data_IF_008531974577
#
_entry.id   IF_008531974577
#
_cell.length_a   1.000
_cell.length_b   1.000
_cell.length_c   1.000
_cell.angle_alpha   90.00
_cell.angle_beta   90.00
_cell.angle_gamma   90.00
#
_symmetry.space_group_name_H-M   'P 1'
#
loop_
_entity.id
_entity.type
_entity.pdbx_description
1 polymer ?
#
# COMPACT_ATOMS: atom_id res chain seq x y z
N UNK A 1 11.79 -11.30 -25.14
CA UNK A 1 11.60 -9.85 -24.89
C UNK A 1 11.05 -9.56 -23.34
N UNK A 2 11.64 -9.02 -22.42
CA UNK A 2 11.42 -8.87 -21.08
C UNK A 2 10.10 -7.26 -21.25
N UNK A 3 8.96 -7.74 -21.11
CA UNK A 3 7.57 -6.60 -20.94
C UNK A 3 8.09 -5.61 -20.06
N UNK A 4 8.64 -4.53 -20.44
CA UNK A 4 8.80 -3.17 -19.19
C UNK A 4 7.41 -2.23 -19.42
N UNK A 5 7.14 -1.34 -17.88
CA UNK A 5 6.83 0.20 -18.13
C UNK A 5 7.68 0.95 -17.85
N UNK A 6 7.19 2.34 -18.04
CA UNK A 6 8.04 3.27 -17.67
C UNK A 6 7.30 3.96 -16.42
N UNK A 7 7.62 4.28 -15.18
CA UNK A 7 7.32 4.38 -14.23
C UNK A 7 7.83 5.90 -13.65
N UNK A 8 6.85 6.59 -13.12
CA UNK A 8 7.79 7.91 -12.44
C UNK A 8 6.82 8.30 -11.48
N UNK A 9 7.47 8.55 -9.97
CA UNK A 9 6.79 8.68 -9.33
C UNK A 9 7.49 10.42 -8.34
N UNK A 10 7.17 11.14 -9.26
CA UNK A 10 7.49 12.92 -8.87
C UNK A 10 7.35 12.98 -7.49
N UNK A 11 5.64 12.41 -6.74
CA UNK A 11 5.87 12.82 -5.54
C UNK A 11 6.41 12.14 -4.35
N UNK A 12 6.50 10.86 -4.84
CA UNK A 12 7.46 9.76 -4.06
C UNK A 12 8.78 9.50 -4.04
N UNK A 13 9.46 9.89 -4.61
CA UNK A 13 10.54 9.81 -5.11
C UNK A 13 11.55 8.78 -5.69
N UNK A 14 10.48 8.38 -6.74
CA UNK A 14 10.83 7.68 -7.64
C UNK A 14 11.49 8.47 -8.55
N UNK A 15 12.08 8.31 -9.44
CA UNK A 15 13.03 8.64 -10.33
C UNK A 15 11.98 7.93 -11.80
N UNK A 16 12.01 8.66 -13.00
CA UNK A 16 11.47 7.69 -14.45
C UNK A 16 12.76 6.99 -14.72
N UNK A 17 11.75 5.93 -15.35
CA UNK A 17 12.88 4.70 -15.65
C UNK A 17 11.84 3.55 -15.84
N UNK A 18 12.44 2.75 -17.18
CA UNK A 18 12.13 1.61 -17.45
C UNK A 18 11.65 0.90 -16.58
N UNK A 19 10.76 -0.43 -16.19
CA UNK A 19 10.31 -0.82 -15.25
C UNK A 19 10.00 -2.73 -15.51
N UNK A 20 10.38 -3.35 -14.92
CA UNK A 20 9.99 -4.79 -15.55
C UNK A 20 8.62 -5.31 -14.66
N UNK A 21 7.61 -5.35 -15.88
CA UNK A 21 6.16 -5.80 -15.10
C UNK A 21 6.26 -6.85 -14.12
N UNK A 22 7.08 -7.95 -14.22
CA UNK A 22 7.45 -9.12 -12.98
C UNK A 22 6.83 -8.18 -11.52
N UNK A 23 8.00 -7.47 -11.38
CA UNK A 23 8.42 -6.79 -10.11
C UNK A 23 7.21 -5.19 -9.97
N UNK A 24 6.39 -5.23 -10.98
CA UNK A 24 5.27 -4.14 -10.41
C UNK A 24 3.66 -5.25 -10.19
N UNK A 25 3.37 -4.11 -9.18
CA UNK A 25 2.17 -5.03 -9.04
C UNK A 25 1.06 -3.46 -9.30
N UNK A 26 -0.19 -3.97 -9.74
CA UNK A 26 -1.13 -2.82 -10.49
C UNK A 26 -2.05 -3.01 -9.07
N UNK A 27 -2.61 -1.53 -9.29
CA UNK A 27 -3.51 -0.85 -7.82
C UNK A 27 -4.77 -0.32 -9.09
N UNK A 28 -6.18 -0.50 -8.51
CA UNK A 28 -7.41 -0.01 -9.74
C UNK A 28 -7.14 1.47 -9.07
N UNK A 29 -6.28 2.11 -8.71
CA UNK A 29 -6.11 3.69 -8.73
C UNK A 29 -5.43 4.40 -10.08
N UNK A 30 -6.35 5.06 -10.80
CA UNK A 30 -5.97 5.60 -12.09
C UNK A 30 -5.83 6.95 -12.71
N UNK A 31 -4.98 7.41 -13.26
CA UNK A 31 -4.85 8.89 -13.38
C UNK A 31 -5.38 9.56 -14.35
N UNK A 32 -6.72 10.30 -14.79
CA UNK A 32 -6.92 10.43 -16.12
C UNK A 32 -6.69 11.92 -16.17
N UNK A 33 -7.33 11.99 -17.57
CA UNK A 33 -6.47 13.54 -18.36
C UNK A 33 -4.79 13.95 -18.58
N UNK A 34 -4.01 12.68 -18.08
CA UNK A 34 -2.66 12.50 -18.23
C UNK A 34 -2.25 12.21 -19.54
N UNK A 35 -1.62 13.50 -20.25
CA UNK A 35 -1.20 13.15 -22.07
C UNK A 35 -0.02 12.22 -22.09
N UNK A 36 -0.43 12.02 -23.26
CA UNK A 36 1.05 11.09 -23.94
C UNK A 36 2.36 11.87 -23.98
N UNK A 37 3.33 10.28 -23.42
CA UNK A 37 4.72 11.22 -23.00
C UNK A 37 4.85 12.59 -22.18
N UNK A 38 4.07 13.05 -21.07
CA UNK A 38 3.93 13.62 -20.24
C UNK A 38 5.10 13.35 -19.40
N UNK A 39 6.22 15.12 -18.87
CA UNK A 39 6.94 14.78 -18.47
C UNK A 39 6.47 14.94 -16.90
N UNK A 40 7.67 14.70 -16.30
CA UNK A 40 7.81 14.47 -14.68
C UNK A 40 7.11 15.98 -14.27
N UNK A 41 6.97 16.91 -14.61
CA UNK A 41 6.00 17.78 -13.56
C UNK A 41 4.80 18.04 -13.86
N UNK A 42 4.29 17.25 -15.18
CA UNK A 42 2.92 17.43 -15.40
C UNK A 42 2.65 16.41 -14.67
N UNK A 43 3.01 15.16 -14.75
CA UNK A 43 2.59 14.01 -13.66
C UNK A 43 2.64 14.31 -12.63
N UNK A 44 3.26 14.88 -11.91
CA UNK A 44 3.27 15.29 -10.79
C UNK A 44 2.30 16.48 -10.31
N UNK A 45 2.04 17.51 -11.38
CA UNK A 45 0.31 18.00 -11.52
C UNK A 45 -1.08 17.06 -11.06
N UNK A 46 -0.80 16.50 -11.96
CA UNK A 46 -2.55 15.21 -12.23
C UNK A 46 -2.14 14.54 -11.06
N UNK A 47 -1.10 14.18 -10.33
CA UNK A 47 -1.26 13.05 -9.14
C UNK A 47 -1.32 13.84 -8.05
N UNK A 48 -1.29 15.55 -8.13
CA UNK A 48 -1.51 16.22 -6.68
C UNK A 48 -3.27 16.60 -7.09
N UNK A 49 -3.44 16.68 -8.05
CA UNK A 49 -5.09 17.48 -8.66
C UNK A 49 -5.93 16.16 -8.12
N UNK A 50 -5.32 14.96 -8.21
CA UNK A 50 -6.21 13.58 -8.24
C UNK A 50 -6.16 12.82 -6.81
N UNK A 51 -5.08 13.38 -5.73
CA UNK A 51 -4.86 13.04 -4.83
C UNK A 51 -4.78 11.18 -4.57
N UNK A 52 -3.70 11.03 -5.34
CA UNK A 52 -3.87 9.40 -6.20
C UNK A 52 -3.20 9.14 -4.91
N UNK A 53 -1.80 9.67 -4.13
CA UNK A 53 -1.31 9.00 -2.96
C UNK A 53 -2.14 8.65 -1.97
N UNK A 54 -2.80 10.34 -1.48
CA UNK A 54 -3.87 10.32 -0.70
C UNK A 54 -5.01 8.80 -0.75
N UNK A 55 -5.73 8.78 -2.37
CA UNK A 55 -6.34 7.64 -1.94
C UNK A 55 -5.61 6.22 -1.40
N UNK A 56 -4.82 6.33 -1.89
CA UNK A 56 -3.82 4.49 -1.99
C UNK A 56 -3.52 4.43 -0.44
N UNK A 57 -2.75 5.67 0.42
CA UNK A 57 -2.71 5.53 1.71
C UNK A 57 -4.08 5.45 2.61
N UNK A 58 -4.62 5.94 1.85
CA UNK A 58 -6.42 5.39 2.60
C UNK A 58 -6.70 3.88 2.41
N UNK A 59 -6.26 3.25 1.31
CA UNK A 59 -6.47 1.98 1.00
C UNK A 59 -6.22 0.82 1.99
N UNK A 60 -6.94 -0.02 2.25
CA UNK A 60 -6.36 -1.30 3.18
C UNK A 60 -5.22 -2.20 2.87
N UNK A 61 -5.07 -2.00 1.60
CA UNK A 61 -3.86 -2.60 0.78
C UNK A 61 -2.40 -1.78 1.80
N UNK A 62 -2.60 -0.54 1.56
CA UNK A 62 -1.33 0.10 1.99
C UNK A 62 -1.30 0.43 3.27
N UNK A 63 -2.36 0.49 4.11
CA UNK A 63 -2.49 0.53 5.34
C UNK A 63 -2.03 -1.30 6.31
N UNK A 64 -1.98 -2.20 5.42
CA UNK A 64 -1.42 -3.71 5.62
C UNK A 64 -0.16 -3.72 5.22
N UNK A 65 0.65 -2.60 4.53
CA UNK A 65 1.98 -2.81 4.28
C UNK A 65 2.35 -1.96 5.17
N UNK A 66 2.05 -0.86 5.93
CA UNK A 66 2.81 -0.40 7.44
C UNK A 66 2.63 -0.62 8.48
N UNK A 67 1.81 -1.56 8.47
CA UNK A 67 1.60 -2.21 9.47
C UNK A 67 2.59 -3.41 9.82
N UNK A 68 2.62 -4.20 8.19
CA UNK A 68 4.03 -5.41 8.28
C UNK A 68 5.14 -4.59 8.63
N UNK A 69 5.58 -3.66 8.51
CA UNK A 69 6.95 -2.63 8.21
C UNK A 69 6.75 -2.15 9.62
N UNK A 70 5.85 -1.78 10.31
CA UNK A 70 5.99 -1.40 12.07
C UNK A 70 6.36 -2.81 12.57
N UNK A 71 5.64 -3.60 12.43
CA UNK A 71 5.80 -5.07 13.46
C UNK A 71 7.50 -5.28 13.25
N UNK A 72 7.84 -5.50 11.79
CA UNK A 72 8.77 -6.15 11.40
C UNK A 72 9.90 -5.34 12.27
N UNK A 73 10.09 -3.72 12.62
CA UNK A 73 10.86 -2.79 13.37
C UNK A 73 10.80 -2.53 14.86
N UNK A 74 9.66 -3.63 15.17
CA UNK A 74 9.78 -3.56 16.71
C UNK A 74 10.53 -4.98 17.63
N UNK A 75 10.87 -4.26 19.01
CA UNK A 75 12.32 -4.93 19.22
C UNK A 75 11.27 -6.22 19.82
N UNK A 76 12.10 -6.90 21.02
CA UNK A 76 11.44 -8.35 21.98
C UNK A 76 10.16 -7.53 22.41
N UNK A 77 10.22 -6.66 22.98
CA UNK A 77 9.20 -6.73 23.96
C UNK A 77 8.14 -6.27 23.70
N UNK A 78 8.28 -4.71 22.41
CA UNK A 78 7.05 -5.31 21.77
C UNK A 78 6.15 -6.07 21.06
N UNK A 79 7.24 -6.96 20.38
CA UNK A 79 6.70 -8.22 19.66
C UNK A 79 5.54 -8.74 20.67
N UNK A 80 6.35 -9.22 21.78
CA UNK A 80 5.79 -9.42 22.89
C UNK A 80 4.72 -8.71 23.20
N UNK A 81 4.25 -7.70 23.64
CA UNK A 81 2.70 -7.08 23.49
C UNK A 81 2.07 -7.11 22.71
N UNK A 82 2.66 -7.23 21.12
CA UNK A 82 1.71 -7.73 19.61
C UNK A 82 0.92 -8.83 19.78
N UNK A 83 2.16 -9.93 20.47
CA UNK A 83 1.74 -11.40 20.17
C UNK A 83 0.09 -11.37 21.62
N UNK A 84 0.40 -10.74 22.80
CA UNK A 84 -0.89 -10.90 23.61
C UNK A 84 -2.08 -9.92 22.88
N UNK A 85 -2.10 -9.18 22.28
CA UNK A 85 -2.87 -8.49 21.89
C UNK A 85 -3.46 -9.11 20.78
N UNK A 86 -2.99 -9.65 20.02
CA UNK A 86 -3.48 -10.48 19.00
C UNK A 86 -4.47 -12.14 19.65
N UNK A 87 -3.52 -12.28 20.66
CA UNK A 87 -4.11 -13.72 21.62
C UNK A 87 -5.75 -13.30 21.74
N UNK A 88 -5.87 -12.15 22.30
CA UNK A 88 -6.79 -11.30 23.01
C UNK A 88 -7.81 -10.80 22.06
N UNK A 89 -7.52 -10.90 20.57
CA UNK A 89 -8.41 -10.37 19.69
C UNK A 89 -9.32 -11.63 19.25
N UNK A 90 -8.34 -12.79 19.19
CA UNK A 90 -8.71 -13.85 18.53
C UNK A 90 -9.78 -14.45 19.47
N UNK A 91 -9.38 -14.24 20.45
CA UNK A 91 -9.94 -15.09 21.77
C UNK A 91 -11.34 -14.73 21.68
N UNK A 92 -11.48 -13.32 21.81
CA UNK A 92 -12.75 -12.47 21.49
C UNK A 92 -13.77 -13.03 20.30
N UNK A 93 -13.04 -13.30 18.97
CA UNK A 93 -13.56 -13.41 17.87
C UNK A 93 -14.25 -14.93 17.70
N UNK A 94 -13.17 -15.88 18.91
CA UNK A 94 -13.91 -17.22 19.14
C UNK A 94 -14.88 -17.66 19.59
N UNK A 95 -14.70 -16.46 20.74
CA UNK A 95 -15.91 -16.21 21.81
C UNK A 95 -17.26 -15.93 20.92
N UNK A 96 -17.29 -14.77 20.28
CA UNK A 96 -18.26 -14.01 19.45
C UNK A 96 -18.96 -15.24 18.44
N UNK A 97 -18.01 -16.17 17.42
CA UNK A 97 -18.07 -17.22 16.53
C UNK A 97 -19.00 -18.40 17.59
N UNK A 98 -18.94 -19.24 18.54
CA UNK A 98 -19.29 -20.12 19.36
C UNK A 98 -20.78 -19.61 20.11
N UNK A 99 -20.91 -18.24 19.94
CA UNK A 99 -22.13 -17.82 20.26
C UNK A 99 -22.96 -17.61 19.15
N UNK A 100 -22.61 -17.36 18.09
CA UNK A 100 -23.23 -17.45 16.94
C UNK A 100 -23.74 -18.81 16.66
N UNK A 101 -23.12 -19.85 16.92
CA UNK A 101 -23.26 -21.54 16.60
C UNK A 101 -24.59 -22.04 17.42
N UNK A 102 -24.56 -21.46 18.63
CA UNK A 102 -25.12 -22.32 19.77
C UNK A 102 -26.95 -22.12 19.48
#
# INVERSE_FOLDING_TARGET
MLAQAIIDGPTTGVPRQAYPYKHLTLTPLKLTGLPRAAGSGVVKKVVEKEQVVEKWNKSAWAQKRVAIEKRRSLNDFARFSVMLAKKQRRDLVRKALSKSKA
#
